data_IF_375951275685
#
_entry.id   IF_375951275685
#
_cell.length_a   1.000
_cell.length_b   1.000
_cell.length_c   1.000
_cell.angle_alpha   90.00
_cell.angle_beta   90.00
_cell.angle_gamma   90.00
#
_symmetry.space_group_name_H-M   'P 1'
#
loop_
_entity.id
_entity.type
_entity.pdbx_description
1 polymer ?
#
# COMPACT_ATOMS: atom_id res chain seq x y z
N UNK A 1 12.88 -5.83 13.30
CA UNK A 1 11.48 -4.84 13.63
C UNK A 1 10.60 -6.11 14.20
N UNK A 2 9.80 -5.85 15.00
CA UNK A 2 8.68 -6.79 15.35
C UNK A 2 7.05 -6.01 14.64
N UNK A 3 6.50 -6.72 13.75
CA UNK A 3 5.50 -6.26 13.16
C UNK A 3 4.16 -6.78 13.62
N UNK A 4 3.42 -5.94 14.50
CA UNK A 4 2.01 -6.84 15.25
C UNK A 4 0.76 -7.90 14.52
N UNK A 5 0.40 -8.83 14.77
CA UNK A 5 -0.55 -9.31 13.99
C UNK A 5 -1.48 -8.68 13.66
N UNK A 6 -2.28 -8.96 12.28
CA UNK A 6 -3.40 -8.32 12.07
C UNK A 6 -3.02 -6.89 11.89
N UNK A 7 -2.11 -6.20 11.49
CA UNK A 7 -2.02 -4.96 11.46
C UNK A 7 -1.69 -4.31 10.06
N UNK A 8 -2.69 -4.16 9.02
CA UNK A 8 -2.39 -3.74 7.72
C UNK A 8 -2.38 -2.25 7.43
N UNK A 9 -2.69 -1.22 8.69
CA UNK A 9 -2.67 -0.55 8.76
C UNK A 9 -1.51 0.10 9.02
N UNK A 10 -0.32 -0.84 9.71
CA UNK A 10 0.80 -0.68 9.97
C UNK A 10 1.79 -0.93 8.32
N UNK A 11 1.18 -1.22 8.04
CA UNK A 11 2.36 -2.32 6.44
C UNK A 11 2.05 -1.63 5.56
N UNK A 12 3.27 -0.86 4.84
CA UNK A 12 3.38 0.41 4.16
C UNK A 12 2.65 -0.26 2.60
N UNK A 13 2.97 -1.90 2.02
CA UNK A 13 2.99 -1.94 1.41
C UNK A 13 0.77 -2.55 1.02
N UNK A 14 0.25 -2.44 2.30
CA UNK A 14 -1.16 -2.84 2.24
C UNK A 14 -1.85 -1.05 2.30
N UNK A 15 -1.34 -0.40 3.11
CA UNK A 15 -2.09 0.83 3.42
C UNK A 15 -1.77 1.91 2.48
N UNK A 16 -0.87 1.37 1.63
CA UNK A 16 -0.45 2.50 0.28
C UNK A 16 0.27 2.28 -1.02
N UNK A 17 0.45 0.75 -1.04
CA UNK A 17 1.05 0.53 -2.36
C UNK A 17 0.21 0.39 -2.89
N UNK A 18 -0.87 -1.32 -2.33
CA UNK A 18 -1.58 -2.09 -2.71
C UNK A 18 -2.91 -1.17 -2.70
N UNK A 19 -3.65 -0.25 -1.89
CA UNK A 19 -4.34 0.99 -2.40
C UNK A 19 -4.20 1.08 -3.34
N UNK A 20 -3.31 2.06 -3.49
CA UNK A 20 -3.13 2.59 -4.83
C UNK A 20 -3.12 1.95 -6.30
N UNK A 21 -2.82 0.66 -5.87
CA UNK A 21 -2.77 -0.69 -7.28
C UNK A 21 -4.24 -1.39 -7.35
N UNK A 22 -4.64 -1.57 -6.29
CA UNK A 22 -6.10 -1.51 -6.72
C UNK A 22 -6.92 -0.12 -7.23
N UNK A 23 -6.67 1.12 -6.60
CA UNK A 23 -7.68 2.12 -7.46
C UNK A 23 -7.42 1.69 -9.35
N UNK A 24 -5.83 1.43 -9.26
CA UNK A 24 -5.36 1.38 -10.61
C UNK A 24 -5.86 0.12 -11.50
N UNK A 25 -6.47 -0.72 -11.24
CA UNK A 25 -6.90 -1.94 -10.91
C UNK A 25 -8.20 -1.65 -11.53
N UNK A 26 -8.92 -1.01 -10.66
CA UNK A 26 -10.55 -0.79 -10.73
C UNK A 26 -10.84 -1.16 -11.94
N UNK A 27 -12.24 -1.89 -12.26
CA UNK A 27 -13.13 -2.28 -13.43
C UNK A 27 -11.88 -2.44 -14.52
N UNK A 28 -11.01 -3.24 -14.30
CA UNK A 28 -10.48 -3.99 -15.38
C UNK A 28 -10.55 -5.57 -15.15
N UNK A 29 -11.04 -6.02 -16.34
CA UNK A 29 -10.58 -7.30 -16.59
C UNK A 29 -9.64 -7.93 -17.64
N UNK A 30 -9.20 -8.85 -17.51
CA UNK A 30 -7.84 -9.65 -17.83
C UNK A 30 -8.02 -10.63 -18.45
N UNK A 31 -7.62 -11.41 -19.46
CA UNK A 31 -7.78 -12.47 -20.49
C UNK A 31 -6.75 -13.44 -20.32
N UNK A 32 -5.50 -13.22 -19.85
CA UNK A 32 -4.28 -13.86 -19.37
C UNK A 32 -3.15 -13.28 -18.30
N UNK A 33 -2.41 -14.10 -17.82
CA UNK A 33 -1.49 -13.31 -17.04
C UNK A 33 -0.69 -12.15 -17.31
N UNK A 34 -0.37 -12.65 -18.74
CA UNK A 34 0.80 -12.12 -19.42
C UNK A 34 -0.17 -10.36 -19.49
N UNK A 35 -0.88 -10.07 -19.31
CA UNK A 35 -1.80 -8.51 -19.75
C UNK A 35 -1.37 -8.33 -18.09
N UNK A 36 -2.14 -9.02 -17.21
CA UNK A 36 -1.48 -8.85 -16.02
C UNK A 36 0.03 -8.12 -15.36
N UNK A 37 0.94 -9.30 -16.07
CA UNK A 37 2.14 -8.86 -15.54
C UNK A 37 2.64 -7.46 -16.49
N UNK A 38 2.20 -7.40 -17.50
CA UNK A 38 2.86 -5.52 -18.55
C UNK A 38 1.93 -5.09 -17.79
N UNK A 39 0.76 -4.76 -17.14
CA UNK A 39 -0.23 -3.69 -16.42
C UNK A 39 0.76 -3.61 -15.31
N UNK A 40 0.91 -4.34 -14.42
CA UNK A 40 1.78 -4.37 -13.50
C UNK A 40 3.45 -3.69 -13.59
N UNK A 41 4.27 -3.63 -14.38
CA UNK A 41 5.31 -3.29 -15.16
C UNK A 41 4.33 -1.98 -15.47
N UNK A 42 3.90 -1.47 -16.25
CA UNK A 42 3.23 -0.25 -15.87
C UNK A 42 2.70 0.97 -15.34
N UNK A 43 2.49 -0.09 -14.19
CA UNK A 43 2.26 0.52 -12.94
C UNK A 43 3.19 1.24 -12.29
N UNK A 44 4.04 0.23 -11.89
CA UNK A 44 5.55 0.33 -11.05
C UNK A 44 6.21 1.35 -12.31
N UNK A 45 6.19 1.65 -13.25
CA UNK A 45 6.82 2.42 -14.07
C UNK A 45 6.59 3.55 -13.86
N UNK A 46 4.96 3.94 -13.80
CA UNK A 46 4.54 5.57 -13.65
C UNK A 46 4.95 5.76 -12.19
N UNK A 47 5.13 5.52 -11.07
CA UNK A 47 5.40 5.79 -10.21
C UNK A 47 6.60 6.33 -10.07
N UNK A 48 6.70 7.91 -9.55
CA UNK A 48 7.58 8.51 -8.86
C UNK A 48 8.39 8.07 -7.79
N UNK A 49 9.94 8.18 -7.90
CA UNK A 49 10.36 7.72 -6.63
C UNK A 49 9.59 8.23 -5.15
N UNK A 50 9.07 9.67 -5.35
CA UNK A 50 8.57 10.33 -4.44
C UNK A 50 7.44 9.71 -3.71
N UNK A 51 6.46 8.54 -4.42
CA UNK A 51 5.03 8.15 -4.20
C UNK A 51 5.79 6.81 -2.94
N UNK A 52 6.87 6.27 -3.53
CA UNK A 52 7.59 5.19 -2.49
C UNK A 52 8.28 5.88 -1.21
N UNK A 53 8.84 6.93 -1.07
CA UNK A 53 9.02 7.95 -0.39
C UNK A 53 7.99 8.01 0.64
N UNK A 54 7.10 8.59 -0.35
CA UNK A 54 5.60 8.79 1.23
C UNK A 54 5.27 7.95 1.84
N UNK A 55 4.99 6.62 1.18
CA UNK A 55 4.70 5.43 1.93
C UNK A 55 5.11 5.01 2.84
N UNK A 56 6.38 5.33 2.75
CA UNK A 56 6.91 4.66 4.19
C UNK A 56 7.57 5.91 5.17
N UNK A 57 7.41 6.86 4.31
CA UNK A 57 7.27 7.87 5.61
C UNK A 57 6.14 8.98 6.03
N UNK A 58 5.17 8.38 5.93
CA UNK A 58 4.27 7.89 7.05
C UNK A 58 3.48 6.96 8.03
N UNK A 59 4.82 6.45 8.02
CA UNK A 59 4.87 5.10 9.23
C UNK A 59 5.16 5.35 10.38
N UNK A 60 5.73 6.50 10.79
CA UNK A 60 5.89 7.26 12.22
C UNK A 60 4.57 7.89 12.72
N UNK A 61 3.95 8.49 11.96
CA UNK A 61 2.65 9.09 12.20
C UNK A 61 1.27 8.10 12.45
N UNK A 62 1.72 7.07 11.48
CA UNK A 62 0.49 5.90 11.93
C UNK A 62 1.00 4.84 13.30
N UNK A 63 2.23 4.66 13.29
CA UNK A 63 2.77 3.95 15.14
C UNK A 63 1.75 4.95 15.86
N UNK A 64 1.71 6.78 15.53
CA UNK A 64 1.87 7.59 16.45
C UNK A 64 -0.26 6.95 16.54
N UNK A 65 -0.91 7.28 15.87
CA UNK A 65 -2.18 7.26 15.63
C UNK A 65 -2.39 5.84 16.86
N UNK A 66 -1.23 4.60 16.70
CA UNK A 66 -2.44 3.68 17.06
C UNK A 66 -2.08 4.09 18.81
N UNK A 67 -0.73 4.37 18.59
CA UNK A 67 -0.48 4.82 20.43
C UNK A 67 -1.52 5.21 21.18
N UNK A 68 -1.91 6.73 20.49
CA UNK A 68 -2.99 7.31 20.72
C UNK A 68 -4.39 6.88 20.78
N UNK A 69 -4.92 5.56 20.12
CA UNK A 69 -5.95 4.97 19.94
C UNK A 69 -6.25 3.25 21.19
N UNK A 70 -4.68 3.47 21.67
CA UNK A 70 -4.12 2.53 22.41
C UNK A 70 -4.29 1.18 22.15
N UNK A 71 -3.68 0.80 20.84
CA UNK A 71 -3.49 -0.31 19.93
C UNK A 71 -4.51 -0.59 18.95
N UNK A 72 -5.56 0.22 19.06
CA UNK A 72 -6.59 0.10 17.99
C UNK A 72 -6.42 0.64 16.46
N UNK A 73 -7.25 0.21 15.81
CA UNK A 73 -7.00 0.18 14.28
C UNK A 73 -6.98 1.54 13.87
N UNK A 74 -6.25 1.80 13.29
CA UNK A 74 -6.26 3.32 12.30
C UNK A 74 -7.90 3.30 11.29
N UNK A 75 -8.85 4.04 11.34
CA UNK A 75 -9.98 3.95 10.97
C UNK A 75 -9.86 5.30 9.81
#
# INVERSE_FOLDING_TARGET
MLHPPYSPDLAPSDYYLFRSLQKFLDGKTFTSNEEVKNLLDQFFASKHQKFYERGIMLLPERWQKVLDQNGQYII
#
